data_IF_821636092248
#
_entry.id   IF_821636092248
#
_cell.length_a   1.000
_cell.length_b   1.000
_cell.length_c   1.000
_cell.angle_alpha   90.00
_cell.angle_beta   90.00
_cell.angle_gamma   90.00
#
_symmetry.space_group_name_H-M   'P 1'
#
loop_
_entity.id
_entity.type
_entity.pdbx_description
1 polymer ?
#
# COMPACT_ATOMS: atom_id res chain seq x y z
N UNK A 1 -1.20 3.80 23.26
CA UNK A 1 -0.54 3.94 24.20
C UNK A 1 0.71 5.20 23.15
N UNK A 2 1.38 5.80 24.19
CA UNK A 2 2.09 7.01 24.02
C UNK A 2 3.50 7.20 23.59
N UNK A 3 4.26 7.39 22.68
CA UNK A 3 5.46 6.47 22.38
C UNK A 3 6.45 7.74 21.61
N UNK A 4 7.83 8.13 22.08
CA UNK A 4 8.42 8.71 21.34
C UNK A 4 8.89 7.99 20.01
N UNK A 5 9.05 8.79 19.04
CA UNK A 5 10.23 8.09 17.60
C UNK A 5 10.21 9.54 16.97
N UNK A 6 11.32 8.99 16.35
CA UNK A 6 11.90 10.09 15.13
C UNK A 6 10.83 9.93 13.99
N UNK A 7 10.63 11.03 13.12
CA UNK A 7 9.76 10.95 12.43
C UNK A 7 9.82 11.74 11.47
N UNK A 8 9.72 11.47 9.67
CA UNK A 8 10.55 12.83 9.16
C UNK A 8 8.81 13.67 8.70
N UNK A 9 9.68 14.70 9.10
CA UNK A 9 8.60 16.09 9.71
C UNK A 9 7.69 16.45 8.26
N UNK A 10 8.87 16.02 7.40
CA UNK A 10 8.48 16.81 5.74
C UNK A 10 7.02 15.78 5.60
N UNK A 11 7.50 14.35 5.57
CA UNK A 11 6.71 13.83 4.70
C UNK A 11 5.50 13.75 6.16
N UNK A 12 5.35 14.03 7.40
CA UNK A 12 3.95 13.64 7.88
C UNK A 12 2.97 15.05 6.94
N UNK A 13 3.37 16.25 7.19
CA UNK A 13 3.03 17.53 6.72
C UNK A 13 2.21 17.33 5.38
N UNK A 14 3.14 16.63 4.62
CA UNK A 14 2.94 16.34 3.29
C UNK A 14 1.56 15.14 3.16
N UNK A 15 1.70 14.19 4.10
CA UNK A 15 1.20 13.76 4.57
C UNK A 15 -0.60 13.73 4.77
N UNK A 16 -0.67 14.91 6.23
CA UNK A 16 -1.42 15.32 6.65
C UNK A 16 -2.24 16.74 5.47
N UNK A 17 -1.70 17.14 4.63
CA UNK A 17 -2.03 18.06 3.60
C UNK A 17 -2.66 17.29 2.48
N UNK A 18 -1.83 15.82 1.77
CA UNK A 18 -3.14 15.42 1.45
C UNK A 18 -4.58 14.27 1.95
N UNK A 19 -4.48 13.93 2.93
CA UNK A 19 -5.14 13.44 4.19
C UNK A 19 -6.40 14.64 4.56
N UNK A 20 -6.04 15.24 4.58
CA UNK A 20 -6.87 16.51 5.18
C UNK A 20 -6.78 16.22 6.73
N UNK A 21 -5.84 15.49 7.65
CA UNK A 21 -5.62 15.19 9.01
C UNK A 21 -5.44 16.39 9.90
N UNK A 22 -5.88 16.41 10.44
CA UNK A 22 -5.74 17.74 11.53
C UNK A 22 -4.41 18.02 12.60
N UNK A 23 -3.81 16.56 12.52
CA UNK A 23 -3.27 16.62 13.73
C UNK A 23 -2.18 15.46 13.25
N UNK A 24 -0.52 15.76 13.48
CA UNK A 24 0.11 14.53 13.78
C UNK A 24 0.01 13.07 13.94
N UNK A 25 -0.55 12.84 14.96
CA UNK A 25 -1.06 11.41 15.73
C UNK A 25 -2.51 10.87 14.43
N UNK A 26 -3.04 11.44 14.56
CA UNK A 26 -3.99 11.19 13.20
C UNK A 26 -3.67 10.91 12.13
N UNK A 27 -2.55 11.84 11.65
CA UNK A 27 -2.18 11.27 10.49
C UNK A 27 -1.09 9.81 10.43
N UNK A 28 -0.10 10.06 11.08
CA UNK A 28 0.39 8.72 11.36
C UNK A 28 -0.30 7.37 11.96
N UNK A 29 -1.67 7.17 12.78
CA UNK A 29 -2.83 6.26 12.89
C UNK A 29 -3.45 5.95 11.90
N UNK A 30 -3.66 7.03 10.94
CA UNK A 30 -4.25 6.19 9.28
C UNK A 30 -2.89 5.97 8.45
N UNK A 31 -2.12 6.36 7.92
CA UNK A 31 -0.96 6.14 7.56
C UNK A 31 -0.98 4.18 8.17
N UNK A 32 -0.64 4.33 9.51
CA UNK A 32 -0.67 2.83 10.05
C UNK A 32 -1.42 1.90 9.76
N UNK A 33 -2.57 2.39 9.53
CA UNK A 33 -3.91 1.38 9.65
C UNK A 33 -4.19 1.38 7.86
N UNK A 34 -3.93 2.10 7.12
CA UNK A 34 -3.45 2.12 5.59
C UNK A 34 -2.66 0.78 5.01
N UNK A 35 -1.65 0.95 5.96
CA UNK A 35 0.03 0.05 5.46
C UNK A 35 -0.42 -1.14 5.76
N UNK A 36 -1.37 -1.35 6.89
CA UNK A 36 -1.84 -2.80 7.39
C UNK A 36 -3.15 -3.53 6.62
N UNK A 37 -4.01 -2.49 5.82
CA UNK A 37 -4.86 -2.82 5.11
C UNK A 37 -4.15 -3.34 3.51
N UNK A 38 -3.30 -2.55 2.94
CA UNK A 38 -2.99 -2.97 1.77
C UNK A 38 -1.91 -4.26 2.23
N UNK A 39 -0.86 -4.57 3.53
CA UNK A 39 0.19 -5.58 3.86
C UNK A 39 -1.26 -7.10 3.75
N UNK A 40 -2.46 -6.57 3.96
CA UNK A 40 -3.34 -7.55 4.16
C UNK A 40 -3.89 -8.59 2.66
N UNK A 41 -4.28 -7.29 2.06
CA UNK A 41 -4.80 -7.40 0.36
C UNK A 41 -3.33 -8.19 -0.68
N UNK A 42 -2.24 -7.62 0.06
CA UNK A 42 -1.18 -8.42 -0.80
C UNK A 42 -0.79 -9.53 -0.41
N UNK A 43 -0.84 -9.74 0.79
CA UNK A 43 -0.68 -11.50 1.50
C UNK A 43 -1.72 -11.94 0.74
N UNK A 44 -3.01 -11.67 0.64
CA UNK A 44 -4.03 -12.48 0.21
C UNK A 44 -4.29 -12.41 -1.31
N UNK A 45 -3.77 -12.04 -1.86
CA UNK A 45 -2.90 -11.97 -3.49
C UNK A 45 -1.96 -12.68 -4.09
N UNK A 46 -1.04 -12.54 -2.65
CA UNK A 46 0.39 -13.85 -2.81
C UNK A 46 -0.29 -15.28 -2.35
N UNK A 47 -1.02 -15.73 -1.68
CA UNK A 47 -1.59 -16.40 -1.16
C UNK A 47 -2.48 -17.52 -2.53
N UNK A 48 -2.76 -16.44 -3.53
CA UNK A 48 -3.46 -17.29 -4.39
C UNK A 48 -2.33 -17.70 -5.89
N UNK A 49 -1.53 -16.86 -5.43
CA UNK A 49 -0.10 -17.32 -6.59
C UNK A 49 0.09 -19.20 -6.71
N UNK A 50 -0.53 -19.70 -8.05
CA UNK A 50 -0.58 -20.94 -8.53
C UNK A 50 -1.59 -21.69 -7.94
N UNK A 51 -2.20 -21.19 -7.48
CA UNK A 51 -3.41 -21.74 -7.03
C UNK A 51 -5.12 -21.02 -7.84
N UNK A 52 -4.72 -19.91 -8.74
CA UNK A 52 -5.50 -19.88 -9.77
C UNK A 52 -5.07 -20.07 -11.21
N UNK A 53 -5.76 -20.77 -12.04
CA UNK A 53 -5.51 -20.80 -13.70
C UNK A 53 -5.65 -19.54 -14.19
N UNK A 54 -4.60 -19.59 -14.75
CA UNK A 54 -4.69 -18.12 -15.79
C UNK A 54 -5.01 -18.57 -17.12
N UNK A 55 -5.81 -17.47 -17.86
CA UNK A 55 -6.13 -17.95 -18.96
C UNK A 55 -5.89 -17.12 -20.02
N UNK A 56 -5.01 -17.14 -21.16
CA UNK A 56 -4.58 -16.69 -21.97
C UNK A 56 -3.51 -16.83 -22.50
N UNK A 57 -3.54 -16.36 -24.16
CA UNK A 57 -2.15 -16.78 -25.18
C UNK A 57 -0.83 -15.52 -24.49
N UNK A 58 -0.04 -16.11 -24.01
CA UNK A 58 1.33 -15.44 -23.70
C UNK A 58 1.99 -15.49 -24.78
N UNK A 59 2.21 -15.73 -25.93
CA UNK A 59 3.12 -15.51 -26.86
C UNK A 59 2.15 -14.45 -27.84
N UNK A 60 0.87 -14.45 -28.03
CA UNK A 60 0.14 -13.51 -28.50
C UNK A 60 0.07 -12.24 -27.68
N UNK A 61 0.59 -12.01 -26.40
CA UNK A 61 0.69 -11.11 -25.51
C UNK A 61 2.08 -10.42 -26.14
N UNK A 62 2.81 -11.10 -26.81
CA UNK A 62 4.96 -10.88 -26.70
C UNK A 62 4.75 -10.38 -27.93
N UNK A 63 3.84 -10.70 -29.02
CA UNK A 63 4.41 -10.40 -30.63
C UNK A 63 3.60 -9.08 -30.33
N UNK A 64 2.66 -8.13 -30.26
CA UNK A 64 2.66 -6.62 -30.09
C UNK A 64 4.02 -5.54 -29.54
N UNK A 65 5.16 -5.97 -29.17
CA UNK A 65 6.18 -5.69 -28.36
C UNK A 65 7.35 -5.40 -29.11
N UNK A 66 7.27 -5.93 -30.76
CA UNK A 66 8.08 -5.22 -31.77
C UNK A 66 7.60 -4.43 -32.88
#
# INVERSE_FOLDING_TARGET
>A
MRTNIDIDEKAVKELMAMTGARTMKEAVNNAVRDQLRQQRAINVLRSLRGKVEWEGDLDAMRRDRF
#
